data_IF_241221765036
#
_entry.id   IF_241221765036
#
_cell.length_a   1.000
_cell.length_b   1.000
_cell.length_c   1.000
_cell.angle_alpha   90.00
_cell.angle_beta   90.00
_cell.angle_gamma   90.00
#
_symmetry.space_group_name_H-M   'P 1'
#
loop_
_entity.id
_entity.type
_entity.pdbx_description
1 polymer ?
#
# COMPACT_ATOMS: atom_id res chain seq x y z
N UNK A 1 -11.06 16.93 3.64
CA UNK A 1 -11.85 17.83 2.33
C UNK A 1 -11.52 18.86 1.43
N UNK A 2 -10.70 18.09 0.62
CA UNK A 2 -10.13 18.94 -0.67
C UNK A 2 -11.40 19.00 -1.62
N UNK A 3 -11.86 17.38 -1.93
CA UNK A 3 -12.58 16.92 -2.97
C UNK A 3 -14.31 18.07 -3.28
N UNK A 4 -14.88 18.53 -2.21
CA UNK A 4 -15.79 19.19 -2.46
C UNK A 4 -15.55 20.39 -2.76
N UNK A 5 -14.78 21.14 -2.40
CA UNK A 5 -14.28 22.33 -2.80
C UNK A 5 -14.13 22.52 -4.71
N UNK A 6 -13.32 21.57 -5.32
CA UNK A 6 -12.90 21.59 -6.51
C UNK A 6 -14.41 21.53 -7.11
N UNK A 7 -15.22 20.48 -6.62
CA UNK A 7 -16.69 20.11 -7.32
C UNK A 7 -17.22 21.39 -7.24
N UNK A 8 -17.49 22.27 -6.56
CA UNK A 8 -18.05 23.59 -6.24
C UNK A 8 -17.34 24.46 -6.88
N UNK A 9 -16.54 24.34 -7.61
CA UNK A 9 -15.56 25.46 -8.57
C UNK A 9 -15.76 24.86 -9.78
N UNK A 10 -16.20 23.84 -10.22
CA UNK A 10 -16.62 23.21 -11.44
C UNK A 10 -17.74 23.44 -11.63
N UNK A 11 -18.81 23.49 -10.58
CA UNK A 11 -20.33 23.98 -10.78
C UNK A 11 -20.46 25.38 -11.39
N UNK A 12 -19.61 25.64 -10.45
CA UNK A 12 -19.78 27.66 -10.76
C UNK A 12 -18.94 28.24 -11.94
N UNK A 13 -18.03 27.28 -12.67
CA UNK A 13 -17.16 27.67 -13.94
C UNK A 13 -18.52 27.45 -14.95
N UNK A 14 -19.40 26.01 -14.45
CA UNK A 14 -20.49 25.57 -15.34
C UNK A 14 -21.46 26.38 -15.61
N UNK A 15 -21.82 27.04 -14.40
CA UNK A 15 -22.95 27.96 -14.22
C UNK A 15 -23.09 28.81 -14.96
N UNK A 16 -21.79 29.38 -15.11
CA UNK A 16 -21.31 31.19 -15.39
C UNK A 16 -21.56 31.00 -17.41
N UNK A 17 -21.21 29.74 -17.72
CA UNK A 17 -20.65 29.40 -19.25
C UNK A 17 -22.34 29.51 -19.51
N UNK A 18 -23.08 28.85 -19.12
CA UNK A 18 -24.83 28.76 -19.09
C UNK A 18 -25.53 29.97 -19.11
N UNK A 19 -24.87 30.21 -18.13
CA UNK A 19 -25.46 31.88 -17.91
C UNK A 19 -25.40 32.68 -19.20
N UNK A 20 -24.01 32.59 -19.55
CA UNK A 20 -23.21 33.44 -20.67
C UNK A 20 -23.90 33.12 -22.35
N UNK A 21 -24.09 31.62 -21.99
CA UNK A 21 -25.13 31.15 -23.79
C UNK A 21 -26.22 31.49 -23.85
N UNK A 22 -27.25 31.97 -22.63
CA UNK A 22 -28.84 31.82 -21.81
C UNK A 22 -28.68 33.80 -22.80
N UNK A 23 -27.58 34.61 -22.24
CA UNK A 23 -27.53 36.38 -22.31
C UNK A 23 -27.08 35.97 -24.22
N UNK A 24 -26.54 35.05 -24.55
CA UNK A 24 -26.53 35.60 -25.98
C UNK A 24 -27.34 34.94 -27.09
N UNK A 25 -28.59 34.20 -26.54
CA UNK A 25 -29.38 34.08 -27.22
C UNK A 25 -30.60 35.19 -27.33
N UNK A 26 -30.43 35.57 -26.17
CA UNK A 26 -31.88 36.17 -25.90
C UNK A 26 -31.71 37.82 -26.45
N UNK A 27 -30.82 38.24 -26.92
CA UNK A 27 -30.34 39.27 -27.32
C UNK A 27 -29.84 39.79 -28.73
N UNK A 28 -30.21 40.80 -29.37
CA UNK A 28 -29.11 40.98 -30.37
C UNK A 28 -28.21 42.02 -29.95
N UNK A 29 -26.90 41.12 -29.70
CA UNK A 29 -25.96 41.99 -29.26
C UNK A 29 -25.24 43.06 -30.45
N UNK A 30 -24.63 43.96 -30.02
CA UNK A 30 -23.21 44.72 -30.43
C UNK A 30 -22.30 43.77 -30.97
N UNK A 31 -21.42 43.54 -31.81
CA UNK A 31 -20.34 43.16 -32.24
C UNK A 31 -19.16 43.39 -30.93
N UNK A 32 -18.98 44.34 -30.42
CA UNK A 32 -18.23 44.54 -29.30
C UNK A 32 -18.80 43.86 -28.09
N UNK A 33 -20.05 43.63 -27.66
CA UNK A 33 -20.36 42.65 -26.88
C UNK A 33 -20.59 40.81 -26.52
N UNK A 34 -20.51 41.02 -27.92
CA UNK A 34 -20.58 39.58 -28.56
C UNK A 34 -18.77 39.05 -28.45
N UNK A 35 -17.53 40.06 -28.44
CA UNK A 35 -16.68 39.56 -28.15
C UNK A 35 -16.28 39.67 -26.87
N UNK A 36 -16.83 40.48 -25.57
CA UNK A 36 -16.51 40.39 -24.11
C UNK A 36 -17.05 39.03 -23.69
N UNK A 37 -18.37 38.60 -24.39
CA UNK A 37 -19.13 37.41 -23.77
C UNK A 37 -18.57 36.05 -24.16
N UNK A 38 -17.82 36.27 -25.67
CA UNK A 38 -16.70 34.74 -25.89
C UNK A 38 -15.81 34.73 -25.24
N UNK A 39 -15.08 35.86 -24.61
CA UNK A 39 -13.73 36.15 -23.56
C UNK A 39 -14.12 35.31 -22.06
N UNK A 40 -15.69 36.05 -21.42
CA UNK A 40 -15.91 35.42 -20.42
C UNK A 40 -16.39 33.57 -20.73
N UNK A 41 -16.98 33.17 -21.81
CA UNK A 41 -17.09 31.87 -22.35
C UNK A 41 -15.94 31.52 -22.25
N UNK A 42 -14.72 31.51 -22.58
CA UNK A 42 -13.38 30.96 -22.51
C UNK A 42 -12.56 30.95 -21.69
N UNK A 43 -12.91 32.13 -20.53
CA UNK A 43 -12.36 32.31 -19.11
C UNK A 43 -12.78 30.64 -18.29
N UNK A 44 -14.46 30.87 -18.33
CA UNK A 44 -15.09 29.82 -17.60
C UNK A 44 -14.46 28.33 -18.00
N UNK A 45 -14.46 28.34 -19.48
CA UNK A 45 -14.31 27.11 -19.73
C UNK A 45 -12.74 26.60 -19.13
N UNK A 46 -11.85 27.86 -19.25
CA UNK A 46 -10.34 27.31 -18.69
C UNK A 46 -10.60 27.00 -16.90
N UNK A 47 -11.47 27.19 -16.44
CA UNK A 47 -11.84 27.14 -15.22
C UNK A 47 -12.12 26.20 -14.34
N UNK A 48 -13.16 25.35 -15.63
CA UNK A 48 -13.31 24.25 -15.45
C UNK A 48 -12.45 22.88 -15.86
N UNK A 49 -11.54 23.49 -17.02
CA UNK A 49 -10.58 22.28 -17.38
C UNK A 49 -9.42 22.23 -16.04
N UNK A 50 -9.00 23.53 -15.51
CA UNK A 50 -8.01 23.60 -14.22
C UNK A 50 -9.00 23.13 -13.41
N UNK A 51 -10.09 22.87 -12.84
CA UNK A 51 -10.56 22.55 -11.85
C UNK A 51 -10.82 20.42 -12.66
N UNK A 52 -10.77 20.34 -13.71
CA UNK A 52 -10.98 19.06 -14.10
C UNK A 52 -9.97 18.44 -14.24
N UNK A 53 -8.03 18.89 -14.04
CA UNK A 53 -7.48 18.57 -14.71
C UNK A 53 -7.16 18.50 -12.74
N UNK A 54 -7.29 18.62 -12.19
CA UNK A 54 -7.36 18.54 -10.22
C UNK A 54 -7.70 17.44 -9.78
N UNK A 55 -8.82 17.23 -10.54
CA UNK A 55 -9.56 15.53 -9.87
C UNK A 55 -9.05 14.98 -10.30
N UNK A 56 -8.61 14.88 -11.79
CA UNK A 56 -7.53 13.94 -11.94
C UNK A 56 -6.93 13.50 -11.43
N UNK A 57 -5.75 14.33 -10.92
CA UNK A 57 -4.59 13.88 -9.96
C UNK A 57 -5.42 13.03 -8.81
N UNK A 58 -6.27 13.94 -8.27
CA UNK A 58 -6.97 13.59 -6.77
C UNK A 58 -7.32 11.78 -7.07
N UNK A 59 -7.69 11.93 -7.95
CA UNK A 59 -8.42 10.25 -8.34
C UNK A 59 -7.57 9.40 -8.55
N UNK A 60 -6.25 9.72 -9.53
CA UNK A 60 -5.11 9.19 -9.40
C UNK A 60 -4.45 8.55 -7.83
N UNK A 61 -4.06 9.37 -7.46
CA UNK A 61 -4.00 9.34 -5.77
C UNK A 61 -4.49 8.58 -5.00
N UNK A 62 -5.93 8.64 -5.13
CA UNK A 62 -6.70 7.86 -4.24
C UNK A 62 -6.87 6.43 -4.44
N UNK A 63 -6.74 6.44 -6.11
CA UNK A 63 -6.64 4.86 -6.75
C UNK A 63 -5.69 3.96 -6.45
N UNK A 64 -3.99 4.96 -6.31
CA UNK A 64 -3.07 4.22 -5.81
C UNK A 64 -3.20 4.07 -4.10
N UNK A 65 -3.53 4.81 -3.27
CA UNK A 65 -3.67 4.50 -1.59
C UNK A 65 -4.59 3.47 -1.48
N UNK A 66 -6.25 3.26 -2.64
CA UNK A 66 -6.66 1.99 -2.02
C UNK A 66 -6.60 0.76 -2.84
N UNK A 67 -4.84 0.93 -3.50
CA UNK A 67 -4.30 -0.05 -4.21
C UNK A 67 -3.42 -0.36 -3.73
N UNK A 68 -3.23 0.47 -2.83
CA UNK A 68 -1.93 -0.01 -1.82
C UNK A 68 -2.45 -1.04 -0.56
N UNK A 69 -3.71 -0.09 0.52
CA UNK A 69 -4.44 -0.60 1.60
C UNK A 69 -5.19 -1.93 0.75
N UNK A 70 -5.39 -2.16 -0.19
CA UNK A 70 -6.19 -3.70 -0.70
C UNK A 70 -5.05 -4.26 -0.70
N UNK A 71 -3.98 -4.21 -1.26
CA UNK A 71 -2.92 -5.06 -1.43
C UNK A 71 -2.20 -5.76 -0.10
N UNK A 72 -1.93 -4.70 0.42
CA UNK A 72 -1.74 -4.78 2.28
C UNK A 72 -3.02 -5.84 3.00
N UNK A 73 -4.39 -5.78 3.04
CA UNK A 73 -5.08 -6.61 3.59
C UNK A 73 -5.15 -7.78 3.01
N UNK A 74 -4.52 -8.05 1.75
CA UNK A 74 -4.27 -9.57 0.63
C UNK A 74 -3.64 -9.83 1.51
N UNK A 75 -2.22 -9.46 1.95
CA UNK A 75 -1.43 -10.07 2.31
C UNK A 75 -1.58 -10.44 4.10
N UNK A 76 -2.15 -9.53 4.87
CA UNK A 76 -2.84 -10.11 5.95
C UNK A 76 -4.01 -11.10 6.23
N UNK A 77 -4.74 -11.21 5.18
CA UNK A 77 -5.54 -12.72 4.93
C UNK A 77 -4.82 -14.21 4.59
N UNK A 78 -3.77 -14.02 3.99
CA UNK A 78 -2.92 -14.74 3.61
C UNK A 78 -2.20 -14.97 4.80
N UNK A 79 -1.56 -14.62 5.38
CA UNK A 79 -0.86 -14.87 6.42
C UNK A 79 -1.41 -16.01 7.82
N UNK A 80 -0.84 -16.95 8.31
CA UNK A 80 -1.30 -17.72 9.22
C UNK A 80 0.12 -17.89 10.33
N UNK A 81 0.05 -17.60 11.61
CA UNK A 81 0.81 -17.83 12.68
C UNK A 81 0.72 -19.27 13.09
N UNK A 82 1.98 -20.12 13.04
CA UNK A 82 2.42 -21.04 13.16
C UNK A 82 3.57 -21.29 14.47
N UNK A 83 3.54 -20.96 15.00
CA UNK A 83 4.88 -21.34 16.38
C UNK A 83 5.50 -21.89 15.96
N UNK A 84 7.00 -21.43 15.72
CA UNK A 84 7.31 -20.11 16.08
C UNK A 84 7.55 -18.57 15.42
N UNK A 85 6.80 -18.73 14.13
CA UNK A 85 6.97 -18.13 13.22
C UNK A 85 5.53 -17.97 11.89
N UNK A 86 5.72 -16.77 11.07
CA UNK A 86 4.15 -17.25 9.99
C UNK A 86 4.39 -18.36 8.94
N UNK A 87 3.57 -18.26 8.12
CA UNK A 87 2.99 -19.14 7.00
C UNK A 87 2.17 -18.14 5.60
N UNK A 88 2.38 -18.41 4.81
CA UNK A 88 1.68 -17.81 3.85
C UNK A 88 0.60 -18.61 3.40
N UNK A 89 -0.87 -19.10 3.27
CA UNK A 89 -1.34 -19.83 2.54
C UNK A 89 -1.69 -19.50 0.98
N UNK A 90 -1.10 -20.23 0.54
CA UNK A 90 -0.89 -19.49 -1.40
C UNK A 90 -1.71 -21.56 -1.94
N UNK A 91 -2.53 -21.52 -3.23
CA UNK A 91 -2.96 -21.97 -3.78
C UNK A 91 -2.65 -23.66 -3.80
N UNK A 92 -0.99 -23.61 -4.06
CA UNK A 92 -0.01 -24.51 -3.83
C UNK A 92 0.16 -25.52 -2.86
N UNK A 93 -0.15 -24.67 -1.25
CA UNK A 93 0.25 -24.92 -0.44
C UNK A 93 0.65 -23.82 1.01
N UNK A 94 1.84 -24.08 1.53
CA UNK A 94 2.01 -23.23 2.46
C UNK A 94 3.84 -22.38 2.34
N UNK A 95 3.94 -21.46 1.92
CA UNK A 95 5.20 -21.05 1.72
C UNK A 95 5.72 -19.96 3.25
N UNK A 96 6.89 -20.32 2.96
CA UNK A 96 7.52 -19.58 4.52
C UNK A 96 8.39 -20.64 4.47
N UNK A 97 9.07 -20.65 6.04
CA UNK A 97 8.60 -19.44 7.45
C UNK A 97 8.90 -18.48 6.83
N UNK A 98 8.23 -17.38 7.38
CA UNK A 98 8.37 -15.86 7.72
C UNK A 98 8.70 -15.38 9.07
N UNK A 99 9.50 -14.15 9.36
CA UNK A 99 10.03 -13.61 10.59
C UNK A 99 8.49 -13.08 11.06
N UNK A 100 8.06 -13.46 12.53
CA UNK A 100 7.03 -13.05 13.61
C UNK A 100 7.57 -11.55 13.78
N UNK A 101 8.61 -11.10 14.23
CA UNK A 101 8.75 -9.96 14.82
C UNK A 101 8.56 -8.89 13.25
N UNK A 102 9.06 -8.99 12.46
CA UNK A 102 8.73 -8.26 11.19
C UNK A 102 7.84 -8.15 10.60
N UNK A 103 6.92 -9.29 10.51
CA UNK A 103 5.42 -9.31 10.24
C UNK A 103 4.37 -8.41 11.50
N UNK A 104 4.45 -8.68 12.59
CA UNK A 104 3.93 -7.91 13.90
C UNK A 104 4.18 -6.72 13.95
N UNK A 105 5.43 -5.82 13.92
CA UNK A 105 5.70 -4.66 13.86
C UNK A 105 5.42 -4.14 12.47
N UNK A 106 6.22 -4.76 11.04
CA UNK A 106 5.85 -3.61 10.45
C UNK A 106 4.83 -4.46 9.08
N UNK A 107 4.36 -5.76 8.80
CA UNK A 107 3.71 -5.81 8.24
C UNK A 107 4.40 -6.49 7.41
N UNK A 108 5.58 -6.59 7.15
CA UNK A 108 6.55 -7.40 6.61
C UNK A 108 6.70 -8.38 6.01
N UNK A 109 6.63 -9.57 5.49
CA UNK A 109 6.70 -10.91 5.29
C UNK A 109 7.99 -10.88 4.80
N UNK A 110 8.97 -10.84 5.90
CA UNK A 110 10.84 -11.41 5.48
C UNK A 110 10.62 -12.42 5.84
N UNK A 111 11.21 -13.35 4.76
CA UNK A 111 11.77 -14.80 4.77
C UNK A 111 12.67 -15.66 5.53
N UNK A 112 12.71 -16.16 6.62
CA UNK A 112 13.69 -17.01 7.47
C UNK A 112 14.24 -17.62 6.76
N UNK A 113 15.78 -17.89 7.18
CA UNK A 113 16.77 -18.37 6.48
C UNK A 113 16.94 -19.36 7.46
N UNK A 114 17.23 -20.83 7.15
CA UNK A 114 17.69 -22.05 7.95
C UNK A 114 19.42 -21.92 8.24
N UNK A 115 19.25 -21.30 9.85
CA UNK A 115 20.67 -21.88 10.23
C UNK A 115 21.80 -22.93 10.56
N UNK A 116 22.20 -23.38 10.88
CA UNK A 116 23.52 -24.06 10.55
C UNK A 116 22.60 -25.71 11.37
N UNK A 117 21.97 -25.35 12.25
CA UNK A 117 21.22 -26.25 13.05
C UNK A 117 19.80 -26.72 12.55
N UNK A 118 19.29 -27.98 12.09
CA UNK A 118 18.09 -28.38 11.83
C UNK A 118 17.13 -27.47 12.54
N UNK A 119 16.40 -27.16 12.35
CA UNK A 119 14.95 -26.46 13.29
C UNK A 119 15.25 -24.74 13.74
N UNK A 120 16.76 -24.25 13.43
CA UNK A 120 17.42 -23.18 13.55
C UNK A 120 16.63 -22.18 12.08
N UNK A 121 16.37 -20.99 12.99
CA UNK A 121 15.80 -20.29 11.72
C UNK A 121 16.45 -19.04 12.11
N UNK A 122 16.24 -17.92 11.32
CA UNK A 122 17.39 -17.02 11.49
C UNK A 122 16.40 -15.63 10.56
N UNK A 123 16.34 -14.01 11.03
CA UNK A 123 15.97 -13.55 10.23
C UNK A 123 16.94 -12.04 9.96
N UNK A 124 17.42 -12.21 8.58
CA UNK A 124 18.67 -11.41 8.12
C UNK A 124 18.41 -9.74 8.43
N UNK A 125 17.29 -9.60 8.24
CA UNK A 125 16.23 -8.52 8.36
C UNK A 125 16.57 -7.54 9.82
N UNK A 126 15.72 -8.75 11.02
CA UNK A 126 15.94 -7.85 12.18
C UNK A 126 16.71 -8.58 13.41
N UNK A 127 17.54 -9.90 12.85
CA UNK A 127 18.94 -10.11 13.75
C UNK A 127 17.84 -11.41 14.82
N UNK A 128 16.26 -11.70 14.70
CA UNK A 128 16.29 -12.56 15.29
C UNK A 128 16.10 -14.47 15.12
N UNK A 129 16.33 -14.90 15.94
CA UNK A 129 16.88 -16.53 15.88
C UNK A 129 15.39 -17.02 16.02
N UNK A 130 14.70 -18.08 15.22
CA UNK A 130 13.56 -18.95 16.38
C UNK A 130 14.24 -20.20 16.25
N UNK A 131 13.60 -21.23 17.14
CA UNK A 131 13.77 -22.64 17.43
C UNK A 131 12.55 -23.19 16.81
N UNK A 132 12.33 -23.97 16.23
CA UNK A 132 11.39 -25.41 16.53
C UNK A 132 11.57 -26.46 16.99
N UNK A 133 10.61 -27.33 16.45
CA UNK A 133 10.41 -28.63 17.33
C UNK A 133 11.21 -29.82 16.81
N UNK A 134 11.91 -29.53 15.41
CA UNK A 134 13.18 -30.19 15.01
C UNK A 134 14.71 -29.65 15.73
N UNK A 135 14.83 -28.55 16.47
CA UNK A 135 15.78 -28.19 16.76
C UNK A 135 16.50 -29.01 17.87
N UNK A 136 17.55 -29.30 17.56
CA UNK A 136 18.63 -30.39 18.51
C UNK A 136 19.51 -29.57 18.82
N UNK A 137 19.31 -29.70 20.20
CA UNK A 137 20.39 -28.67 21.18
C UNK A 137 21.96 -29.83 21.27
N UNK A 138 22.85 -29.13 20.52
CA UNK A 138 24.27 -29.96 19.93
C UNK A 138 24.98 -30.26 21.14
N UNK A 139 24.80 -29.35 22.81
CA UNK A 139 25.58 -28.39 23.37
C UNK A 139 25.35 -30.09 24.92
N UNK A 140 25.17 -30.88 24.90
CA UNK A 140 24.82 -31.88 25.42
C UNK A 140 26.23 -33.27 24.81
N UNK A 141 26.27 -33.18 24.01
CA UNK A 141 26.99 -34.65 23.39
C UNK A 141 28.62 -34.31 23.64
N UNK A 142 29.09 -33.42 24.19
CA UNK A 142 30.70 -33.47 24.12
C UNK A 142 30.93 -33.25 25.77
N UNK A 143 30.38 -33.66 26.59
CA UNK A 143 31.04 -34.29 27.90
C UNK A 143 31.05 -36.10 28.16
N UNK A 144 31.63 -36.52 26.92
CA UNK A 144 31.93 -37.74 27.32
C UNK A 144 33.67 -37.29 27.51
N UNK A 145 33.41 -37.08 29.14
CA UNK A 145 35.09 -37.37 29.66
C UNK A 145 35.59 -38.50 29.71
N UNK A 146 37.02 -38.66 28.91
CA UNK A 146 37.62 -39.99 29.06
C UNK A 146 38.36 -40.38 30.22
N UNK A 147 37.88 -41.23 30.98
CA UNK A 147 38.14 -41.45 32.37
C UNK A 147 37.47 -42.18 33.30
N UNK A 148 38.10 -43.73 33.13
CA UNK A 148 38.27 -44.47 33.79
C UNK A 148 38.57 -46.04 33.40
N UNK A 149 40.03 -45.86 32.94
CA UNK A 149 40.41 -47.78 32.81
C UNK A 149 41.35 -48.37 34.68
N UNK A 150 40.23 -49.00 34.81
CA UNK A 150 40.69 -49.64 36.53
C UNK A 150 41.32 -51.17 35.75
N UNK A 151 42.13 -50.68 35.30
CA UNK A 151 43.68 -52.15 35.28
C UNK A 151 44.77 -51.76 36.09
N UNK A 152 45.72 -51.29 37.22
CA UNK A 152 46.73 -51.67 37.81
C UNK A 152 46.49 -52.72 38.81
#
# INVERSE_FOLDING_TARGET
MVGIAEVSMAYSGIKTAIDIVIQIKDAPLKKAEMNLKLIGLMNALADVKSSTAKFQALILEKDSEIKELKDALCLEKEMRYEAPYYWRDTESGKEGPFCQKCYDSDKKAIRLQKGCIEGAWECKTCEKEYRDLNYKDVSFTAMAFPGNDPDE
#
